data_IF_247981762087
#
_entry.id   IF_247981762087
#
_cell.length_a   1.000
_cell.length_b   1.000
_cell.length_c   1.000
_cell.angle_alpha   90.00
_cell.angle_beta   90.00
_cell.angle_gamma   90.00
#
_symmetry.space_group_name_H-M   'P 1'
#
loop_
_entity.id
_entity.type
_entity.pdbx_description
1 polymer ?
#
# COMPACT_ATOMS: atom_id res chain seq x y z
N UNK A 1 23.57 6.84 -10.44
CA UNK A 1 22.62 6.19 -9.33
C UNK A 1 22.50 4.74 -9.67
N UNK A 2 22.30 3.64 -8.42
CA UNK A 2 22.42 2.48 -8.73
C UNK A 2 20.70 2.28 -9.45
N UNK A 3 20.64 1.48 -10.78
CA UNK A 3 19.25 1.11 -11.70
C UNK A 3 18.99 -0.55 -11.04
N UNK A 4 17.61 -0.28 -10.48
CA UNK A 4 17.01 -1.39 -10.05
C UNK A 4 16.89 -2.40 -11.40
N UNK A 5 17.25 -3.83 -10.97
CA UNK A 5 16.83 -4.83 -12.51
C UNK A 5 15.25 -4.36 -12.10
N UNK A 6 14.47 -4.69 -13.41
CA UNK A 6 13.14 -5.05 -13.81
C UNK A 6 12.69 -6.21 -14.29
N UNK A 7 11.92 -7.00 -13.49
CA UNK A 7 11.76 -8.24 -14.15
C UNK A 7 10.43 -8.13 -14.76
N UNK A 8 10.02 -8.85 -15.61
CA UNK A 8 8.76 -9.39 -16.50
C UNK A 8 8.60 -10.66 -16.78
N UNK A 9 7.38 -11.08 -17.44
CA UNK A 9 6.95 -11.92 -17.78
C UNK A 9 7.76 -13.66 -17.91
N UNK A 10 8.56 -12.84 -19.12
CA UNK A 10 9.62 -13.54 -19.15
C UNK A 10 10.92 -14.29 -18.27
N UNK A 11 11.23 -13.76 -17.04
CA UNK A 11 11.96 -14.00 -16.05
C UNK A 11 11.29 -14.79 -14.92
N UNK A 12 10.06 -15.38 -15.15
CA UNK A 12 9.16 -15.87 -14.20
C UNK A 12 8.61 -17.06 -14.54
N UNK A 13 9.11 -18.57 -13.81
CA UNK A 13 8.51 -19.53 -13.90
C UNK A 13 7.09 -20.08 -13.16
N UNK A 14 6.03 -20.31 -13.61
CA UNK A 14 4.88 -20.17 -12.90
C UNK A 14 5.06 -22.39 -12.64
N UNK A 15 5.95 -22.93 -13.10
CA UNK A 15 6.36 -24.38 -12.72
C UNK A 15 6.56 -24.81 -11.01
N UNK A 16 7.19 -23.17 -10.87
CA UNK A 16 7.80 -23.59 -9.29
C UNK A 16 6.60 -23.35 -8.28
N UNK A 17 5.39 -22.89 -8.70
CA UNK A 17 4.06 -23.21 -8.03
C UNK A 17 3.19 -24.51 -8.13
N UNK A 18 3.62 -25.19 -9.30
CA UNK A 18 3.14 -25.88 -9.59
C UNK A 18 2.71 -27.45 -8.46
N UNK A 19 1.39 -27.65 -7.98
CA UNK A 19 0.56 -28.57 -6.62
C UNK A 19 0.90 -27.71 -5.61
N UNK A 20 1.47 -26.85 -5.41
CA UNK A 20 1.69 -26.07 -4.17
C UNK A 20 0.46 -25.93 -3.44
N UNK A 21 0.82 -25.75 -2.21
CA UNK A 21 -0.58 -25.27 -1.31
C UNK A 21 -0.31 -23.69 -0.81
N UNK A 22 -1.18 -23.13 -1.57
CA UNK A 22 -0.97 -21.87 -1.37
C UNK A 22 -1.93 -21.39 -0.44
N UNK A 23 -1.37 -21.21 0.72
CA UNK A 23 -2.42 -20.45 1.60
C UNK A 23 -2.30 -18.34 1.70
N UNK A 24 -3.25 -18.18 2.16
CA UNK A 24 -3.77 -16.65 2.32
C UNK A 24 -4.01 -16.25 3.47
N UNK A 25 -3.33 -15.87 4.28
CA UNK A 25 -3.82 -15.13 5.37
C UNK A 25 -3.96 -13.82 5.76
N UNK A 26 -5.59 -13.74 5.79
CA UNK A 26 -6.39 -12.40 5.26
C UNK A 26 -6.79 -12.55 4.08
N UNK A 27 -8.14 -11.73 3.86
CA UNK A 27 -9.11 -11.49 2.64
C UNK A 27 -9.06 -9.87 2.61
N UNK A 28 -8.67 -9.48 3.21
CA UNK A 28 -8.92 -7.83 2.74
C UNK A 28 -9.02 -7.19 1.39
N UNK A 29 -8.22 -6.12 0.74
CA UNK A 29 -8.19 -5.45 -0.35
C UNK A 29 -7.14 -6.61 -0.93
N UNK A 30 -6.31 -6.68 -0.06
CA UNK A 30 -5.00 -7.18 -1.07
C UNK A 30 -5.00 -9.01 -1.43
N UNK A 31 -5.69 -9.38 -0.33
CA UNK A 31 -5.77 -10.82 -0.20
C UNK A 31 -6.48 -11.31 -1.21
N UNK A 32 -7.85 -10.45 -1.38
CA UNK A 32 -9.16 -10.40 -2.32
C UNK A 32 -8.67 -10.53 -3.80
N UNK A 33 -7.88 -9.39 -4.27
CA UNK A 33 -7.38 -9.29 -5.32
C UNK A 33 -6.21 -10.25 -6.06
N UNK A 34 -5.53 -10.63 -4.96
CA UNK A 34 -4.16 -11.13 -5.29
C UNK A 34 -4.77 -13.33 -5.29
N UNK A 35 -5.84 -13.63 -4.50
CA UNK A 35 -6.16 -14.64 -4.82
C UNK A 35 -6.89 -14.84 -5.68
N UNK A 36 -7.65 -13.96 -6.19
CA UNK A 36 -8.69 -14.00 -7.66
C UNK A 36 -7.15 -14.36 -8.28
N UNK A 37 -6.65 -13.43 -8.73
CA UNK A 37 -5.50 -12.91 -9.71
C UNK A 37 -5.10 -14.12 -10.13
N UNK A 38 -4.49 -15.19 -8.43
CA UNK A 38 -3.51 -16.21 -8.48
C UNK A 38 -4.86 -17.51 -9.34
N UNK A 39 -5.98 -17.24 -8.69
CA UNK A 39 -6.79 -19.00 -9.36
C UNK A 39 -7.16 -18.43 -11.04
N UNK A 40 -7.01 -17.34 -11.40
CA UNK A 40 -7.37 -17.02 -12.58
C UNK A 40 -6.51 -17.29 -13.44
N UNK A 41 -5.01 -17.41 -13.20
CA UNK A 41 -4.19 -18.17 -13.74
C UNK A 41 -3.80 -19.22 -14.02
N UNK A 42 -4.66 -20.33 -13.83
CA UNK A 42 -5.13 -21.64 -13.53
C UNK A 42 -4.59 -22.09 -12.49
N UNK A 43 -4.04 -21.73 -11.63
CA UNK A 43 -3.73 -22.89 -10.48
C UNK A 43 -5.15 -23.22 -10.32
N UNK A 44 -5.20 -24.90 -9.49
CA UNK A 44 -6.36 -25.26 -8.95
C UNK A 44 -7.30 -24.74 -7.47
N UNK A 45 -8.19 -24.26 -7.70
CA UNK A 45 -9.19 -23.97 -6.85
C UNK A 45 -8.91 -24.83 -5.41
N UNK A 46 -8.50 -26.13 -5.24
CA UNK A 46 -8.42 -26.63 -4.17
C UNK A 46 -6.89 -26.43 -3.75
N UNK A 47 -6.07 -26.23 -4.29
CA UNK A 47 -4.83 -25.32 -3.93
C UNK A 47 -4.82 -23.88 -3.89
N UNK A 48 -5.75 -23.31 -3.33
CA UNK A 48 -5.73 -21.83 -3.11
C UNK A 48 -6.61 -22.35 -1.38
N UNK A 49 -6.64 -21.69 -0.26
CA UNK A 49 -7.10 -21.66 0.78
C UNK A 49 -6.91 -20.31 1.66
N UNK A 50 -7.75 -19.87 1.60
CA UNK A 50 -8.04 -18.59 2.96
C UNK A 50 -8.00 -18.80 4.23
N UNK A 51 -7.13 -18.58 4.93
CA UNK A 51 -7.33 -18.84 6.47
C UNK A 51 -7.57 -17.66 6.60
N UNK A 52 -8.74 -17.04 7.25
CA UNK A 52 -9.11 -16.28 7.44
C UNK A 52 -10.26 -16.22 9.10
N UNK A 53 -10.14 -15.17 10.24
CA UNK A 53 -10.88 -15.32 11.34
C UNK A 53 -12.67 -15.29 10.77
N UNK A 54 -13.39 -15.75 11.57
CA UNK A 54 -15.14 -15.95 11.02
C UNK A 54 -15.49 -14.03 11.00
N UNK A 55 -15.64 -13.69 10.33
CA UNK A 55 -15.90 -12.18 9.87
C UNK A 55 -16.35 -11.96 8.48
N UNK A 56 -17.08 -10.83 8.01
CA UNK A 56 -17.11 -10.55 6.35
C UNK A 56 -16.46 -10.83 5.69
N UNK A 57 -14.80 -10.85 5.80
CA UNK A 57 -14.18 -11.25 4.33
C UNK A 57 -13.97 -12.67 4.57
N UNK A 58 -14.41 -13.44 5.40
CA UNK A 58 -14.59 -15.21 4.88
C UNK A 58 -16.06 -14.99 4.64
N UNK A 59 -16.80 -14.27 4.67
CA UNK A 59 -18.01 -15.20 4.03
C UNK A 59 -17.74 -13.99 2.82
N UNK A 60 -16.74 -12.91 2.07
CA UNK A 60 -16.93 -12.44 0.75
C UNK A 60 -16.18 -13.44 0.33
N UNK A 61 -15.13 -14.76 1.19
CA UNK A 61 -14.12 -15.55 0.47
C UNK A 61 -15.07 -16.63 -0.17
N UNK A 62 -15.66 -17.32 0.48
CA UNK A 62 -16.86 -18.35 0.39
C UNK A 62 -17.43 -17.84 -0.73
N UNK A 63 -18.55 -16.69 -0.42
CA UNK A 63 -19.62 -16.16 -2.00
C UNK A 63 -18.48 -15.91 -3.15
N UNK A 64 -16.84 -15.61 -2.88
CA UNK A 64 -16.22 -15.81 -4.48
C UNK A 64 -16.11 -18.14 -4.34
N UNK A 65 -15.89 -18.20 -3.87
CA UNK A 65 -16.00 -19.92 -3.91
C UNK A 65 -14.24 -20.11 -3.66
N UNK A 66 -13.95 -19.59 -2.70
CA UNK A 66 -12.93 -19.79 -1.79
C UNK A 66 -12.84 -20.94 -1.23
N UNK A 67 -11.64 -21.85 -0.61
CA UNK A 67 -12.04 -22.91 0.77
C UNK A 67 -11.30 -21.87 1.73
N UNK A 68 -12.06 -21.68 2.77
CA UNK A 68 -11.80 -20.94 3.93
C UNK A 68 -11.41 -21.83 5.25
N UNK A 69 -10.25 -21.87 5.78
CA UNK A 69 -10.57 -22.31 7.20
C UNK A 69 -10.20 -21.32 8.30
N UNK A 70 -10.77 -21.09 9.22
CA UNK A 70 -10.64 -20.44 10.43
C UNK A 70 -9.64 -21.19 11.59
N UNK A 71 -9.06 -22.40 11.43
CA UNK A 71 -8.43 -22.82 12.17
C UNK A 71 -6.82 -22.89 11.50
N UNK A 72 -6.08 -21.47 12.56
CA UNK A 72 -4.66 -21.09 11.64
C UNK A 72 -3.73 -22.19 11.65
N UNK A 73 -3.42 -22.87 12.93
CA UNK A 73 -2.59 -23.80 12.47
C UNK A 73 -2.92 -24.83 11.65
N UNK A 74 -4.14 -25.51 11.24
CA UNK A 74 -4.82 -26.03 10.39
C UNK A 74 -3.19 -25.48 9.30
N UNK A 75 -4.15 -24.07 8.84
CA UNK A 75 -3.84 -23.49 7.86
C UNK A 75 -2.44 -23.64 7.04
N UNK A 76 -1.72 -22.87 8.63
CA UNK A 76 0.14 -23.10 8.58
C UNK A 76 1.06 -24.40 8.35
N UNK A 77 0.18 -25.60 8.60
CA UNK A 77 0.81 -26.57 8.91
C UNK A 77 0.70 -27.75 7.03
N UNK A 78 -0.10 -27.21 6.63
CA UNK A 78 -0.48 -27.56 4.81
C UNK A 78 0.26 -26.54 3.95
N UNK A 79 0.84 -25.07 4.10
CA UNK A 79 1.36 -24.05 3.31
C UNK A 79 2.64 -24.41 2.87
N UNK A 80 3.06 -24.24 1.77
CA UNK A 80 3.99 -24.49 0.76
C UNK A 80 4.47 -22.87 0.34
N UNK A 81 3.51 -22.28 0.16
CA UNK A 81 3.47 -20.54 -0.05
C UNK A 81 2.38 -20.01 0.98
N UNK A 82 3.17 -18.89 1.84
CA UNK A 82 1.94 -18.38 2.66
C UNK A 82 2.14 -16.78 2.11
N UNK A 83 0.90 -15.99 1.80
CA UNK A 83 0.71 -14.81 1.53
C UNK A 83 0.31 -14.45 3.00
N UNK A 84 1.12 -13.10 3.61
CA UNK A 84 0.72 -12.30 5.06
C UNK A 84 -0.07 -11.43 4.75
N UNK A 85 -0.99 -11.44 4.61
CA UNK A 85 -2.05 -10.20 3.92
C UNK A 85 -2.93 -9.07 5.00
N UNK A 86 -2.77 -9.71 6.19
CA UNK A 86 -3.58 -9.30 7.69
C UNK A 86 -3.35 -8.45 7.35
N UNK A 87 -3.46 -7.09 8.44
CA UNK A 87 -2.85 -5.79 8.45
C UNK A 87 -1.60 -6.01 9.80
N UNK A 88 -0.60 -4.74 9.06
CA UNK A 88 0.69 -4.85 9.77
C UNK A 88 0.23 -5.24 11.28
N UNK A 89 -0.27 -4.05 11.97
CA UNK A 89 -0.03 -4.25 13.37
C UNK A 89 -0.66 -5.52 14.04
N UNK A 90 -1.27 -6.27 12.94
CA UNK A 90 -2.41 -7.33 13.60
C UNK A 90 -1.07 -8.92 13.58
N UNK A 91 -0.19 -8.72 12.32
CA UNK A 91 0.90 -9.63 12.25
C UNK A 91 1.69 -10.36 12.95
N UNK A 92 2.08 -9.25 14.06
CA UNK A 92 3.07 -9.76 15.11
C UNK A 92 2.62 -11.32 15.61
N UNK A 93 1.15 -10.50 16.47
CA UNK A 93 0.32 -11.65 17.28
C UNK A 93 0.18 -12.93 16.61
N UNK A 94 -0.69 -12.55 15.41
CA UNK A 94 -1.22 -13.62 14.68
C UNK A 94 -0.61 -14.60 13.93
N UNK A 95 0.72 -14.03 13.32
CA UNK A 95 1.72 -14.49 12.47
C UNK A 95 2.52 -14.96 13.46
N UNK A 96 3.44 -15.18 14.55
CA UNK A 96 4.50 -15.78 15.36
C UNK A 96 3.62 -16.16 16.20
N UNK A 97 2.09 -16.44 16.91
CA UNK A 97 1.47 -16.91 17.79
C UNK A 97 1.09 -18.58 16.69
N UNK A 98 0.36 -18.35 16.07
CA UNK A 98 -0.30 -19.19 15.62
C UNK A 98 -0.09 -19.73 14.21
N UNK A 99 0.88 -19.22 13.45
CA UNK A 99 1.33 -19.09 11.96
C UNK A 99 3.26 -20.28 12.58
N UNK A 100 3.58 -19.44 12.82
CA UNK A 100 5.25 -20.03 12.88
C UNK A 100 5.21 -21.53 13.68
N UNK A 101 4.61 -21.55 14.69
CA UNK A 101 5.32 -23.03 15.48
C UNK A 101 4.48 -23.95 14.48
N UNK A 102 3.78 -23.67 13.62
CA UNK A 102 3.09 -25.13 12.68
C UNK A 102 3.66 -24.81 10.96
N UNK A 103 4.30 -23.71 10.94
CA UNK A 103 5.08 -23.95 9.50
C UNK A 103 6.05 -24.75 9.28
N UNK A 104 6.10 -25.33 7.83
CA UNK A 104 6.26 -26.03 7.58
C UNK A 104 8.03 -25.41 7.31
N UNK A 105 9.14 -26.41 7.29
CA UNK A 105 10.45 -25.83 7.45
C UNK A 105 11.37 -24.92 5.96
N UNK A 106 10.42 -25.63 5.31
CA UNK A 106 10.89 -25.35 3.50
C UNK A 106 9.70 -24.40 2.78
N UNK A 107 8.78 -24.18 4.30
CA UNK A 107 7.62 -22.86 3.29
C UNK A 107 8.37 -21.34 2.39
N UNK A 108 7.80 -20.94 1.66
CA UNK A 108 7.66 -19.71 1.08
C UNK A 108 6.47 -18.75 1.32
N UNK A 109 7.23 -17.38 2.63
CA UNK A 109 6.26 -16.82 2.99
C UNK A 109 6.46 -15.05 2.35
N UNK A 110 5.38 -15.18 2.22
CA UNK A 110 4.96 -13.62 0.74
C UNK A 110 4.65 -12.63 1.80
N UNK A 111 5.26 -11.61 1.73
CA UNK A 111 5.20 -10.23 2.43
C UNK A 111 4.40 -9.39 1.56
N UNK A 112 3.49 -8.38 1.80
CA UNK A 112 3.21 -6.95 0.96
C UNK A 112 3.70 -5.57 1.60
N UNK A 113 4.27 -5.75 2.67
CA UNK A 113 4.83 -4.98 3.13
C UNK A 113 6.34 -5.11 3.68
N UNK A 114 6.97 -3.94 3.80
CA UNK A 114 8.67 -4.62 4.14
C UNK A 114 8.79 -3.94 5.90
N UNK A 115 7.59 -3.46 6.33
CA UNK A 115 7.35 -2.58 8.20
C UNK A 115 7.81 -3.83 8.82
N UNK A 116 6.90 -5.04 8.92
CA UNK A 116 7.07 -5.93 9.93
C UNK A 116 8.20 -6.35 9.76
N UNK A 117 9.12 -6.93 8.75
CA UNK A 117 10.96 -7.54 8.83
C UNK A 117 11.67 -6.12 9.12
N UNK A 118 11.51 -4.93 8.28
CA UNK A 118 12.64 -4.15 8.58
C UNK A 118 12.60 -3.87 10.20
N UNK A 119 11.78 -4.10 10.86
CA UNK A 119 11.52 -4.05 12.33
C UNK A 119 11.69 -4.57 13.05
N UNK A 120 11.69 -5.96 12.53
CA UNK A 120 11.91 -7.30 13.35
C UNK A 120 10.95 -7.94 13.93
N UNK A 121 9.55 -7.54 13.56
CA UNK A 121 8.30 -8.09 14.45
C UNK A 121 7.99 -9.42 13.94
N UNK A 122 8.34 -9.86 12.87
CA UNK A 122 8.04 -10.86 12.40
C UNK A 122 8.81 -12.37 12.97
N UNK A 123 8.68 -13.61 13.37
CA UNK A 123 9.84 -14.91 13.68
C UNK A 123 9.86 -15.00 12.51
N UNK A 124 10.98 -15.64 11.96
CA UNK A 124 11.33 -16.78 10.80
C UNK A 124 12.37 -17.50 11.23
N UNK A 125 12.21 -18.90 10.90
CA UNK A 125 13.07 -20.29 11.20
C UNK A 125 14.03 -19.90 9.51
N UNK A 126 15.74 -20.10 9.82
CA UNK A 126 16.40 -20.15 8.85
C UNK A 126 16.15 -20.82 7.60
N UNK A 127 15.76 -21.99 7.48
CA UNK A 127 15.47 -22.68 6.90
C UNK A 127 14.25 -21.79 5.55
N UNK A 128 13.07 -21.38 5.96
CA UNK A 128 12.05 -20.59 4.96
C UNK A 128 12.89 -19.39 4.72
N UNK A 129 11.91 -19.92 3.39
CA UNK A 129 12.25 -18.33 2.29
C UNK A 129 11.03 -17.13 2.54
N UNK A 130 12.04 -15.88 3.09
CA UNK A 130 10.86 -14.84 3.15
C UNK A 130 11.29 -13.82 2.03
N UNK A 131 10.04 -13.68 1.42
CA UNK A 131 9.84 -13.17 -0.38
C UNK A 131 9.08 -11.60 0.04
N UNK A 132 9.16 -10.20 -0.04
CA UNK A 132 8.54 -9.58 -0.56
C UNK A 132 7.74 -9.12 -2.24
N UNK A 133 6.77 -9.27 -1.95
CA UNK A 133 6.25 -9.28 -3.41
C UNK A 133 5.00 -7.93 -2.95
N UNK A 134 5.43 -6.78 -2.86
CA UNK A 134 4.67 -5.58 -2.69
C UNK A 134 4.12 -4.70 -3.92
N UNK A 135 2.71 -4.55 -4.32
CA UNK A 135 1.84 -4.09 -5.15
C UNK A 135 1.42 -2.80 -5.15
N UNK A 136 2.61 -1.75 -6.24
CA UNK A 136 2.38 -0.40 -5.64
C UNK A 136 1.08 0.12 -6.16
N UNK A 137 0.10 -0.20 -5.43
CA UNK A 137 -1.21 0.54 -5.95
C UNK A 137 -2.17 -0.39 -4.48
N UNK A 138 -3.79 0.35 -4.56
CA UNK A 138 -4.50 -0.23 -3.88
C UNK A 138 -5.00 -1.56 -4.57
N UNK A 139 -5.43 -2.65 -3.29
CA UNK A 139 -6.13 -4.31 -4.15
C UNK A 139 -7.24 -3.82 -5.70
N UNK A 140 -8.24 -2.99 -5.30
CA UNK A 140 -8.85 -2.62 -6.34
C UNK A 140 -8.50 -2.19 -7.69
N UNK A 141 -7.44 -1.78 -7.47
CA UNK A 141 -6.84 -1.40 -8.54
C UNK A 141 -5.84 -2.32 -9.48
N UNK A 142 -5.21 -3.60 -8.48
CA UNK A 142 -4.74 -4.75 -8.62
C UNK A 142 -5.30 -5.49 -9.52
N UNK A 143 -6.68 -5.83 -9.00
CA UNK A 143 -7.83 -6.90 -9.57
C UNK A 143 -8.25 -6.42 -11.20
N UNK A 144 -8.62 -5.26 -10.95
CA UNK A 144 -9.20 -4.06 -12.24
C UNK A 144 -8.09 -4.25 -13.32
N UNK A 145 -6.58 -3.92 -13.04
CA UNK A 145 -5.64 -3.94 -14.50
C UNK A 145 -5.22 -5.31 -14.51
N UNK A 146 -5.14 -6.18 -13.89
CA UNK A 146 -5.05 -7.82 -13.73
C UNK A 146 -6.02 -7.56 -15.19
N UNK A 147 -7.60 -7.77 -14.75
CA UNK A 147 -8.78 -8.17 -15.55
C UNK A 147 -8.53 -7.69 -17.34
N UNK A 148 -7.84 -6.17 -16.97
CA UNK A 148 -7.29 -5.52 -17.90
C UNK A 148 -6.41 -5.97 -18.81
N UNK A 149 -5.74 -7.14 -18.41
CA UNK A 149 -4.52 -7.64 -19.33
C UNK A 149 -3.36 -6.77 -19.04
N UNK A 150 -3.45 -5.23 -18.05
CA UNK A 150 -2.13 -4.33 -18.58
C UNK A 150 -0.93 -4.67 -16.80
N UNK A 151 -1.37 -5.43 -16.09
CA UNK A 151 -0.44 -5.54 -15.11
C UNK A 151 -0.37 -4.10 -14.24
N UNK A 152 0.03 -4.46 -13.16
CA UNK A 152 0.55 -3.25 -12.06
C UNK A 152 2.02 -3.06 -11.79
N UNK A 153 2.58 -2.10 -11.48
CA UNK A 153 3.62 -1.90 -10.40
C UNK A 153 3.85 -2.68 -8.85
N UNK A 154 4.98 -3.36 -9.22
CA UNK A 154 5.16 -4.18 -8.06
C UNK A 154 6.84 -3.87 -7.53
N UNK A 155 7.39 -3.91 -6.15
CA UNK A 155 8.36 -4.58 -5.75
C UNK A 155 8.99 -5.73 -5.24
N UNK A 156 9.54 -6.29 -5.77
CA UNK A 156 9.94 -7.89 -5.36
C UNK A 156 12.04 -7.77 -4.54
N UNK A 157 11.74 -8.35 -3.57
CA UNK A 157 13.05 -8.44 -3.00
C UNK A 157 12.99 -10.04 -2.45
N UNK A 158 14.03 -10.56 -1.56
CA UNK A 158 14.40 -11.80 -1.01
C UNK A 158 15.02 -11.12 0.46
N UNK A 159 14.18 -11.23 1.25
CA UNK A 159 15.02 -11.05 2.62
C UNK A 159 14.98 -12.52 3.41
N UNK A 160 15.17 -13.37 2.93
CA UNK A 160 15.91 -14.52 3.60
C UNK A 160 15.60 -15.35 2.75
N UNK A 161 16.86 -16.68 2.27
CA UNK A 161 17.09 -17.26 1.29
C UNK A 161 17.13 -18.82 1.67
N UNK A 162 16.64 -19.83 2.64
CA UNK A 162 16.31 -20.29 3.16
C UNK A 162 16.56 -21.86 2.49
N UNK A 163 15.98 -21.61 1.29
CA UNK A 163 15.81 -23.04 0.46
C UNK A 163 16.91 -23.03 -0.76
N UNK A 164 17.60 -21.88 -1.09
CA UNK A 164 18.25 -21.85 -1.89
C UNK A 164 17.55 -21.04 -3.91
N UNK A 165 16.11 -21.05 -3.52
CA UNK A 165 15.37 -20.48 -4.40
C UNK A 165 14.21 -19.75 -4.28
N UNK A 166 14.50 -18.61 -3.68
CA UNK A 166 13.90 -17.66 -3.33
C UNK A 166 13.23 -16.56 -3.85
N UNK A 167 14.43 -15.92 -4.90
CA UNK A 167 14.06 -15.38 -6.15
C UNK A 167 13.32 -15.98 -7.10
N UNK A 168 13.54 -17.15 -7.75
CA UNK A 168 12.52 -17.86 -8.89
C UNK A 168 10.94 -17.74 -8.30
N UNK A 169 10.92 -18.33 -7.08
CA UNK A 169 9.54 -18.10 -6.23
C UNK A 169 9.04 -16.99 -6.37
N UNK A 170 9.52 -16.10 -5.74
CA UNK A 170 8.96 -14.60 -5.52
C UNK A 170 8.68 -13.93 -7.35
N UNK A 171 9.46 -14.67 -8.53
CA UNK A 171 8.74 -14.00 -9.25
C UNK A 171 7.68 -14.99 -10.15
N UNK A 172 7.52 -16.07 -9.26
CA UNK A 172 6.76 -16.78 -10.22
C UNK A 172 5.19 -16.42 -9.36
N UNK A 173 5.39 -16.30 -7.80
CA UNK A 173 4.67 -15.12 -7.40
C UNK A 173 4.36 -14.05 -8.07
N UNK A 174 5.13 -12.52 -8.45
CA UNK A 174 4.96 -11.54 -9.19
C UNK A 174 4.45 -11.75 -10.47
N UNK A 175 4.39 -12.98 -11.28
CA UNK A 175 3.93 -13.36 -12.26
C UNK A 175 1.87 -13.59 -12.01
N UNK A 176 2.13 -14.24 -11.22
CA UNK A 176 0.60 -14.83 -10.91
C UNK A 176 -0.28 -14.10 -10.52
N UNK A 177 0.29 -13.51 -9.97
CA UNK A 177 -0.99 -12.18 -9.57
C UNK A 177 -1.05 -10.84 -10.83
N UNK A 178 0.16 -11.17 -11.64
CA UNK A 178 -0.22 -10.50 -12.83
C UNK A 178 0.74 -8.96 -12.30
N UNK A 179 1.95 -8.86 -11.83
CA UNK A 179 2.93 -7.58 -11.65
C UNK A 179 3.90 -7.62 -12.72
N UNK A 180 4.46 -8.78 -13.11
CA UNK A 180 5.49 -8.66 -13.63
C UNK A 180 5.47 -8.45 -15.33
N UNK A 181 4.07 -7.91 -15.57
CA UNK A 181 3.07 -7.64 -17.43
C UNK A 181 3.67 -5.89 -16.95
N UNK A 182 3.90 -5.44 -15.79
CA UNK A 182 4.16 -3.87 -15.79
C UNK A 182 5.91 -3.58 -15.21
N UNK A 183 5.87 -5.00 -14.42
CA UNK A 183 6.96 -5.20 -14.63
C UNK A 183 7.56 -5.16 -12.58
N UNK A 184 8.07 -5.94 -12.33
CA UNK A 184 8.55 -6.74 -10.65
C UNK A 184 9.84 -5.64 -10.45
N UNK A 185 10.10 -4.56 -9.66
CA UNK A 185 10.77 -4.05 -9.62
C UNK A 185 11.74 -4.56 -8.79
N UNK A 186 12.97 -4.67 -8.72
CA UNK A 186 13.89 -5.27 -7.30
C UNK A 186 14.12 -4.05 -6.53
N UNK A 187 14.32 -4.48 -5.10
CA UNK A 187 13.77 -3.73 -4.19
C UNK A 187 14.57 -4.17 -2.72
N UNK A 188 14.19 -4.08 -1.37
CA UNK A 188 14.12 -5.20 -0.22
C UNK A 188 13.47 -4.21 0.35
N UNK A 189 12.84 -4.87 1.89
CA UNK A 189 11.80 -4.53 3.14
C UNK A 189 12.01 -3.33 3.44
N UNK A 190 13.63 -2.81 3.67
CA UNK A 190 14.12 -1.66 3.53
C UNK A 190 13.67 -0.41 3.00
N UNK A 191 14.17 -0.27 1.88
CA UNK A 191 13.95 0.26 0.70
C UNK A 191 12.83 0.84 0.87
N UNK A 192 11.47 -0.01 0.41
CA UNK A 192 10.28 -0.21 0.32
C UNK A 192 10.05 0.38 1.45
N UNK A 193 9.90 0.01 2.97
CA UNK A 193 9.24 0.75 3.85
C UNK A 193 9.74 2.50 3.79
N UNK A 194 11.20 2.82 4.09
CA UNK A 194 11.49 3.84 3.74
C UNK A 194 10.49 4.90 2.95
N UNK A 195 10.30 4.10 1.71
CA UNK A 195 9.50 4.85 0.93
C UNK A 195 8.44 5.20 0.97
N UNK A 196 7.79 4.32 1.22
CA UNK A 196 6.57 4.37 1.69
C UNK A 196 6.15 4.99 3.14
N UNK A 197 6.84 4.83 3.92
CA UNK A 197 7.07 5.62 5.62
C UNK A 197 7.26 7.38 5.32
N UNK A 198 7.82 7.69 4.50
CA UNK A 198 8.76 9.25 4.18
C UNK A 198 7.28 9.83 3.64
N UNK A 199 6.91 8.99 2.08
CA UNK A 199 5.68 9.45 1.59
C UNK A 199 4.34 9.86 2.68
N UNK A 200 3.65 8.68 3.44
CA UNK A 200 2.98 8.72 4.45
C UNK A 200 3.04 9.88 5.51
N UNK A 201 4.27 10.34 6.03
CA UNK A 201 4.77 10.96 7.26
C UNK A 201 5.02 12.14 6.85
N UNK A 202 5.70 12.31 5.34
CA UNK A 202 6.37 13.71 5.26
C UNK A 202 5.39 14.28 4.14
N UNK A 203 5.63 13.37 2.32
CA UNK A 203 5.21 13.94 1.35
C UNK A 203 3.59 14.40 1.44
N UNK A 204 2.71 13.58 2.03
CA UNK A 204 1.22 13.58 1.73
C UNK A 204 0.67 14.42 3.08
N UNK A 205 1.58 14.73 3.68
CA UNK A 205 1.31 15.97 5.04
C UNK A 205 1.41 16.63 4.42
N UNK A 206 2.48 17.17 3.57
CA UNK A 206 3.24 18.19 2.87
C UNK A 206 2.32 19.37 1.88
N UNK A 207 1.51 18.37 1.01
CA UNK A 207 0.48 18.06 0.11
C UNK A 207 -0.47 19.04 0.70
N UNK A 208 -1.21 17.87 1.64
CA UNK A 208 -2.66 18.48 2.45
C UNK A 208 -2.23 19.93 2.74
N UNK A 209 -0.60 20.42 3.95
CA UNK A 209 -0.61 21.56 4.45
C UNK A 209 -0.67 22.34 3.00
N UNK A 210 0.37 22.29 2.07
CA UNK A 210 0.29 23.00 0.96
C UNK A 210 -1.44 23.65 0.47
N UNK A 211 -2.48 22.79 0.18
CA UNK A 211 -3.84 22.99 -0.45
C UNK A 211 -4.50 23.76 1.34
N UNK A 212 -4.21 23.81 1.99
CA UNK A 212 -5.18 24.19 3.32
C UNK A 212 -4.22 25.64 3.01
N UNK A 213 -2.98 25.45 3.56
CA UNK A 213 -2.43 27.27 3.46
C UNK A 213 -3.05 28.05 1.90
N UNK A 214 -2.90 27.65 1.09
CA UNK A 214 -3.71 27.92 -0.15
C UNK A 214 -4.86 28.59 -0.31
N UNK A 215 -5.82 27.71 0.09
CA UNK A 215 -7.24 27.56 0.97
C UNK A 215 -7.01 28.90 1.44
N UNK A 216 -6.34 29.20 2.86
CA UNK A 216 -6.53 30.14 3.49
C UNK A 216 -6.33 31.41 3.62
N UNK A 217 -5.43 31.54 2.65
CA UNK A 217 -4.94 33.05 1.69
C UNK A 217 -5.81 33.60 0.76
N UNK A 218 -6.94 32.50 0.22
CA UNK A 218 -7.17 32.92 -1.29
C UNK A 218 -8.96 33.39 -0.18
N UNK A 219 -9.22 32.31 0.64
CA UNK A 219 -10.55 32.65 1.45
C UNK A 219 -10.14 34.10 2.24
N UNK A 220 -8.91 34.41 2.28
CA UNK A 220 -8.58 36.05 3.20
C UNK A 220 -8.79 36.75 2.23
N UNK A 221 -8.90 36.30 0.79
CA UNK A 221 -8.76 37.46 -0.46
C UNK A 221 -9.99 37.94 -1.20
N UNK A 222 -11.19 36.61 -0.34
CA UNK A 222 -12.59 37.09 -0.81
C UNK A 222 -12.93 35.70 -1.72
N UNK A 223 -12.45 34.92 -1.49
CA UNK A 223 -12.53 33.76 -2.65
C UNK A 223 -13.96 33.31 -1.83
N UNK A 224 -14.42 32.56 -2.66
CA UNK A 224 -16.07 31.96 -1.72
C UNK A 224 -15.42 30.12 -1.72
N UNK A 225 -16.30 29.61 -0.80
CA UNK A 225 -15.40 28.12 -0.39
C UNK A 225 -15.71 27.02 -1.96
N UNK A 226 -17.20 27.76 -2.36
CA UNK A 226 -17.40 26.69 -3.12
C UNK A 226 -16.15 26.70 -4.61
N UNK A 227 -16.32 28.14 -4.56
CA UNK A 227 -15.15 28.21 -5.86
C UNK A 227 -13.48 27.94 -5.37
N UNK A 228 -13.07 27.81 -4.16
CA UNK A 228 -12.09 27.26 -3.94
C UNK A 228 -11.78 25.68 -3.96
N UNK A 229 -12.77 25.15 -3.53
CA UNK A 229 -13.29 23.71 -3.50
C UNK A 229 -12.86 22.94 -4.27
N UNK A 230 -13.50 23.81 -5.48
CA UNK A 230 -13.69 23.35 -6.93
C UNK A 230 -12.53 23.19 -7.34
N UNK A 231 -11.97 24.61 -7.58
CA UNK A 231 -10.49 24.98 -8.58
C UNK A 231 -9.14 23.91 -7.87
N UNK A 232 -9.42 23.86 -6.65
CA UNK A 232 -8.24 22.94 -5.80
C UNK A 232 -8.51 21.42 -5.94
N UNK A 233 -9.19 21.12 -5.90
CA UNK A 233 -9.34 19.68 -5.68
C UNK A 233 -10.76 18.67 -6.53
N UNK A 234 -11.74 19.28 -5.81
CA UNK A 234 -13.23 18.78 -6.53
C UNK A 234 -13.07 18.39 -7.93
N UNK A 235 -12.80 19.51 -8.53
CA UNK A 235 -13.40 19.49 -10.32
C UNK A 235 -12.21 18.10 -10.67
N UNK A 236 -11.08 17.47 -9.93
CA UNK A 236 -10.84 16.49 -10.28
C UNK A 236 -9.50 16.95 -11.07
N UNK A 237 -9.20 18.24 -11.40
CA UNK A 237 -8.05 18.44 -12.29
C UNK A 237 -7.11 18.06 -11.65
N UNK A 238 -6.37 18.02 -10.15
CA UNK A 238 -4.96 17.65 -9.69
C UNK A 238 -4.98 15.64 -10.03
N UNK A 239 -6.09 15.30 -9.92
CA UNK A 239 -6.21 13.60 -10.25
C UNK A 239 -5.76 13.72 -11.93
N UNK A 240 -6.07 13.94 -12.61
CA UNK A 240 -5.63 14.19 -14.24
C UNK A 240 -4.42 14.63 -14.20
N UNK A 241 -3.65 15.78 -13.50
CA UNK A 241 -2.29 16.35 -13.68
C UNK A 241 -1.36 15.28 -13.06
N UNK A 242 -1.81 14.47 -12.24
CA UNK A 242 -0.99 12.81 -11.58
C UNK A 242 -1.19 12.18 -12.24
N UNK A 243 -2.12 11.44 -12.89
CA UNK A 243 -2.60 10.58 -13.93
C UNK A 243 -1.78 10.95 -15.06
N UNK A 244 -1.32 12.34 -15.17
CA UNK A 244 -0.06 12.81 -16.76
C UNK A 244 0.91 12.43 -16.58
N UNK A 245 1.55 12.82 -15.20
CA UNK A 245 2.49 13.13 -14.70
C UNK A 245 3.38 11.92 -14.32
N UNK A 246 2.85 10.28 -14.09
CA UNK A 246 2.40 9.28 -14.43
C UNK A 246 3.16 8.65 -15.47
N UNK A 247 2.60 9.09 -17.00
CA UNK A 247 2.93 8.52 -17.82
C UNK A 247 3.70 9.37 -18.61
N UNK A 248 3.80 10.31 -18.02
CA UNK A 248 4.76 11.58 -19.14
C UNK A 248 5.98 12.25 -18.14
N UNK A 249 5.91 12.12 -16.91
CA UNK A 249 6.29 12.62 -15.83
C UNK A 249 6.13 14.68 -15.74
N UNK A 250 6.37 15.06 -14.32
CA UNK A 250 5.73 15.94 -13.98
C UNK A 250 5.91 17.13 -14.53
N UNK A 251 6.92 17.38 -15.06
CA UNK A 251 7.83 18.73 -16.04
C UNK A 251 6.80 18.71 -16.82
N UNK A 252 7.08 17.31 -17.76
CA UNK A 252 6.46 17.12 -18.95
C UNK A 252 5.51 17.50 -19.57
N UNK A 253 4.10 17.03 -18.56
CA UNK A 253 2.77 17.11 -18.48
C UNK A 253 2.23 17.99 -18.58
N UNK A 254 3.04 19.64 -17.90
CA UNK A 254 3.03 20.69 -18.09
C UNK A 254 2.65 21.39 -19.74
N UNK A 255 3.13 20.58 -20.50
CA UNK A 255 2.58 21.43 -22.05
C UNK A 255 1.61 20.54 -22.42
N UNK A 256 0.77 20.28 -21.64
CA UNK A 256 -0.98 20.04 -21.53
C UNK A 256 -1.71 21.44 -21.32
N UNK A 257 -0.66 22.16 -20.38
CA UNK A 257 -1.97 23.15 -20.10
C UNK A 257 -1.23 24.71 -21.26
N UNK A 258 -2.21 26.39 -21.02
CA UNK A 258 -1.50 26.87 -21.25
C UNK A 258 -0.40 27.75 -21.48
N UNK A 259 -0.18 28.51 -22.57
CA UNK A 259 1.30 28.86 -22.12
C UNK A 259 1.46 29.41 -21.24
N UNK A 260 0.02 30.66 -20.84
CA UNK A 260 0.28 31.58 -19.65
C UNK A 260 0.91 30.63 -18.21
N UNK A 261 -0.49 29.40 -18.19
CA UNK A 261 0.26 28.13 -17.07
C UNK A 261 1.24 27.36 -17.09
N UNK A 262 1.83 27.53 -18.25
CA UNK A 262 3.09 26.81 -18.26
C UNK A 262 4.19 27.41 -17.69
N UNK A 263 4.05 28.81 -18.10
CA UNK A 263 4.93 29.80 -17.28
C UNK A 263 5.52 29.84 -15.78
N UNK A 264 4.06 30.40 -15.60
CA UNK A 264 3.90 30.84 -13.91
C UNK A 264 3.84 29.08 -13.21
N UNK A 265 3.92 28.35 -13.79
CA UNK A 265 4.19 26.62 -12.93
C UNK A 265 5.51 26.63 -13.17
N UNK A 266 6.60 26.58 -14.22
CA UNK A 266 7.85 26.37 -14.64
C UNK A 266 8.63 27.75 -13.24
N UNK A 267 8.05 29.01 -13.28
CA UNK A 267 9.15 29.80 -12.80
C UNK A 267 8.86 29.43 -11.21
N UNK A 268 7.69 29.52 -10.90
CA UNK A 268 7.11 29.11 -9.73
C UNK A 268 7.99 27.47 -9.22
N UNK A 269 8.31 26.79 -9.68
CA UNK A 269 8.84 25.19 -9.32
C UNK A 269 10.30 25.56 -9.48
N UNK A 270 10.87 26.25 -10.03
CA UNK A 270 12.43 26.96 -10.31
C UNK A 270 12.47 27.96 -9.37
N UNK A 271 12.17 28.27 -8.35
CA UNK A 271 12.20 29.64 -7.81
C UNK A 271 12.23 28.85 -6.24
N UNK A 272 11.62 28.16 -5.95
CA UNK A 272 11.06 27.35 -4.88
C UNK A 272 12.77 26.40 -4.42
N UNK A 273 13.39 26.79 -3.01
CA UNK A 273 14.61 26.63 -2.50
C UNK A 273 14.18 24.95 -2.36
N UNK A 274 13.17 24.67 -1.29
CA UNK A 274 12.89 23.40 -1.00
C UNK A 274 13.64 22.97 0.37
N UNK A 275 14.59 23.75 0.94
CA UNK A 275 15.21 23.52 1.87
C UNK A 275 14.66 23.04 3.55
N UNK A 276 13.38 23.73 3.51
CA UNK A 276 12.28 23.83 4.42
C UNK A 276 11.87 22.35 4.46
N UNK A 277 11.36 21.86 3.33
CA UNK A 277 10.93 20.89 2.52
C UNK A 277 11.50 19.64 3.08
N UNK A 278 12.76 19.94 2.60
CA UNK A 278 14.19 18.99 2.47
C UNK A 278 14.38 18.44 4.05
N UNK A 279 14.66 19.56 5.07
CA UNK A 279 15.03 19.58 6.67
C UNK A 279 13.89 18.86 7.33
N UNK A 280 12.26 18.57 6.78
CA UNK A 280 11.88 18.22 7.36
C UNK A 280 11.84 16.70 7.19
N UNK A 281 12.05 16.41 5.75
CA UNK A 281 12.00 15.02 5.23
C UNK A 281 13.20 13.99 6.10
N UNK A 282 14.29 14.64 6.17
CA UNK A 282 15.67 13.82 6.94
C UNK A 282 15.34 14.17 8.37
N UNK A 283 14.41 14.84 8.58
CA UNK A 283 14.41 14.54 10.17
C UNK A 283 13.24 13.44 10.20
N UNK A 284 12.46 13.53 9.51
CA UNK A 284 11.48 12.52 9.05
C UNK A 284 12.24 11.10 9.34
N UNK A 285 12.69 10.82 7.99
CA UNK A 285 13.39 9.64 7.71
C UNK A 285 14.18 9.02 8.38
N UNK A 286 15.42 10.14 9.39
CA UNK A 286 16.17 9.60 9.70
C UNK A 286 15.72 9.24 11.61
N UNK A 287 15.18 10.41 11.84
CA UNK A 287 15.15 10.33 13.38
C UNK A 287 13.26 10.00 13.90
N UNK A 288 12.72 9.43 13.30
CA UNK A 288 11.56 9.20 12.97
C UNK A 288 11.28 7.60 12.60
N UNK A 289 11.17 7.30 11.21
CA UNK A 289 11.20 6.26 10.95
C UNK A 289 12.56 4.87 11.02
N UNK A 290 13.76 5.43 10.60
CA UNK A 290 15.07 4.74 10.29
C UNK A 290 15.61 3.93 12.03
N UNK A 291 15.07 5.15 12.72
CA UNK A 291 15.36 4.90 14.21
C UNK A 291 14.39 3.83 14.56
N UNK A 292 13.67 3.82 14.26
CA UNK A 292 12.25 2.56 15.44
C UNK A 292 11.56 3.94 16.03
N UNK A 293 11.59 4.47 15.78
CA UNK A 293 11.12 6.02 16.91
C UNK A 293 9.40 5.94 16.72
N UNK A 294 8.88 5.98 15.68
CA UNK A 294 8.07 5.83 14.77
C UNK A 294 7.30 4.25 15.41
N UNK A 295 8.21 3.06 14.55
CA UNK A 295 7.35 1.71 14.76
C UNK A 295 7.03 1.60 16.57
N UNK A 296 7.88 2.19 17.24
CA UNK A 296 7.86 1.84 18.70
C UNK A 296 7.26 2.95 19.64
N UNK A 297 6.29 3.60 18.84
CA UNK A 297 5.49 4.28 19.38
C UNK A 297 3.93 3.75 18.68
N UNK A 298 3.83 3.49 17.61
CA UNK A 298 2.68 2.97 16.53
C UNK A 298 2.44 1.85 17.63
N UNK A 299 3.52 0.98 17.97
CA UNK A 299 3.11 -0.43 18.40
C UNK A 299 2.66 0.57 19.69
N UNK A 300 2.59 0.82 20.57
CA UNK A 300 1.99 0.89 21.77
C UNK A 300 0.42 1.72 21.61
N UNK A 301 0.25 2.24 20.50
CA UNK A 301 -1.06 2.95 20.49
C UNK A 301 -2.12 1.20 20.00
N UNK A 302 -1.27 -0.04 19.11
CA UNK A 302 -2.07 -0.88 18.61
C UNK A 302 -3.78 -1.37 19.36
N UNK A 303 -3.20 -1.78 20.76
CA UNK A 303 -4.47 -2.38 21.56
C UNK A 303 -5.33 -1.08 21.29
N UNK A 304 -5.20 0.07 21.24
CA UNK A 304 -6.25 1.44 20.73
C UNK A 304 -6.67 1.80 19.67
N UNK A 305 -6.15 0.80 18.59
CA UNK A 305 -6.72 0.90 17.13
C UNK A 305 -7.90 0.40 17.33
N UNK A 306 -8.04 -0.65 17.51
CA UNK A 306 -9.18 -1.62 17.94
C UNK A 306 -10.16 -1.33 18.11
N UNK A 307 -10.20 -0.20 18.87
CA UNK A 307 -11.61 0.38 20.27
C UNK A 307 -12.62 1.22 19.37
N UNK A 308 -13.79 1.20 19.46
CA UNK A 308 -14.63 2.10 19.47
C UNK A 308 -14.56 3.16 19.95
N UNK A 309 -15.39 4.65 19.31
CA UNK A 309 -15.36 6.34 20.20
C UNK A 309 -14.03 6.79 20.06
N UNK A 310 -14.16 7.29 21.61
CA UNK A 310 -13.34 8.08 21.84
C UNK A 310 -11.94 7.37 22.55
N UNK A 311 -12.12 6.42 22.74
CA UNK A 311 -10.77 4.92 23.03
C UNK A 311 -9.64 5.23 21.59
N UNK A 312 -10.04 5.27 20.81
CA UNK A 312 -9.39 5.22 19.34
C UNK A 312 -8.46 6.15 18.76
N UNK A 313 -7.14 6.46 19.23
CA UNK A 313 -6.29 7.25 18.97
C UNK A 313 -6.63 8.39 17.97
N UNK A 314 -6.91 7.25 16.50
CA UNK A 314 -7.29 7.46 15.40
C UNK A 314 -8.14 9.15 15.68
N UNK A 315 -9.40 8.59 16.22
CA UNK A 315 -10.51 10.01 16.43
C UNK A 315 -10.21 10.87 16.50
N UNK A 316 -9.17 10.99 17.58
CA UNK A 316 -8.97 12.54 18.22
C UNK A 316 -7.81 12.89 17.10
N UNK A 317 -7.25 12.49 16.16
CA UNK A 317 -6.52 13.15 15.28
C UNK A 317 -7.72 13.89 14.34
N UNK A 318 -8.55 12.85 13.91
CA UNK A 318 -9.99 13.42 12.86
C UNK A 318 -10.69 14.47 13.31
N UNK A 319 -10.83 14.27 14.52
CA UNK A 319 -11.66 15.62 15.27
C UNK A 319 -10.83 16.66 14.92
N UNK A 320 -9.62 16.84 15.19
CA UNK A 320 -8.59 18.18 15.00
C UNK A 320 -8.48 18.30 13.79
N UNK A 321 -8.75 17.10 13.13
CA UNK A 321 -8.66 17.56 11.47
C UNK A 321 -9.42 18.42 10.68
N UNK A 322 -10.52 17.70 11.85
CA UNK A 322 -11.96 18.48 11.26
C UNK A 322 -12.66 19.71 11.96
N UNK A 323 -11.78 20.70 12.34
CA UNK A 323 -11.71 21.60 13.38
C UNK A 323 -11.11 22.56 12.38
N UNK A 324 -10.01 22.61 11.36
CA UNK A 324 -9.80 23.18 10.20
C UNK A 324 -10.96 23.68 9.42
N UNK A 325 -10.46 25.33 8.80
CA UNK A 325 -10.81 26.05 7.94
C UNK A 325 -11.10 25.31 6.68
N UNK A 326 -10.89 24.05 6.42
CA UNK A 326 -10.51 23.62 5.01
C UNK A 326 -11.83 22.49 5.04
N UNK A 327 -11.69 21.86 6.33
CA UNK A 327 -12.62 20.99 6.70
C UNK A 327 -13.72 20.99 6.61
N UNK A 328 -14.21 22.20 7.43
CA UNK A 328 -15.43 22.98 8.03
C UNK A 328 -15.96 23.19 6.15
N UNK A 329 -15.29 24.19 5.28
CA UNK A 329 -15.52 24.41 4.33
C UNK A 329 -15.94 23.30 2.91
N UNK A 330 -15.30 22.36 3.42
CA UNK A 330 -15.75 20.75 2.55
C UNK A 330 -17.29 20.42 2.83
N UNK A 331 -17.09 20.30 3.94
CA UNK A 331 -18.24 20.03 4.46
C UNK A 331 -19.71 20.83 4.00
N UNK A 332 -19.52 21.80 4.21
CA UNK A 332 -20.28 22.83 3.62
C UNK A 332 -20.47 23.03 2.33
N UNK A 333 -19.51 22.73 1.50
CA UNK A 333 -19.63 22.62 0.25
C UNK A 333 -20.59 21.67 -0.50
N UNK A 334 -19.87 20.09 -0.10
CA UNK A 334 -20.64 19.26 -0.13
C UNK A 334 -22.16 19.03 0.12
N UNK A 335 -22.37 19.18 1.33
CA UNK A 335 -23.83 19.72 1.79
C UNK A 335 -24.87 20.15 0.95
N UNK A 336 -24.29 21.01 0.33
CA UNK A 336 -25.19 21.99 -0.47
C UNK A 336 -25.28 21.63 -1.44
N UNK A 337 -23.80 20.70 -2.21
CA UNK A 337 -24.22 19.93 -3.59
C UNK A 337 -25.41 18.55 -3.40
N UNK A 338 -25.27 18.17 -2.51
CA UNK A 338 -26.35 17.30 -2.14
C UNK A 338 -27.53 18.02 -1.61
N UNK A 339 -27.67 19.02 -1.89
CA UNK A 339 -29.06 19.65 -1.59
C UNK A 339 -29.72 19.47 -0.47
N UNK A 340 -28.46 19.35 0.82
CA UNK A 340 -28.90 19.15 2.19
C UNK A 340 -28.86 20.78 2.93
N UNK A 341 -28.31 21.52 2.06
CA UNK A 341 -28.53 23.12 2.82
C UNK A 341 -28.86 24.01 1.26
N UNK A 342 -29.66 24.82 1.78
CA UNK A 342 -30.08 26.08 0.69
C UNK A 342 -29.13 26.78 0.17
#
# INVERSE_FOLDING_TARGET
MPSAKIYYDSDADLALLSGKQIVFLGFGNQGAAQAQNLRDTGIPNDKILIANRADAYADDAKAKGFIVEHDFEKAAAIADVLFVLIPDQVQPKVFNGSFVPHLKENVTIVIASGYNVLFKLLEFKSTQNVVMVAPRMIGSSVRSLYVKGKGFPCFVSVEQDGTGNALPVALAVSKVIGATKAGAISSSAREETMMDLLAEQALWPNIIMLFREAFNVLQKAGCSDEALCYEMWMSKEPAEIFERAAEEGFITQLKHHSTCSQFGQLRGALALDGVAARKHFEDTLYNQILSGKFSAEFSRLEDGLEKEGDENPLNELYRRADETELAKAEKRVRARLAGLLQ
#
